data_IF_515786701005
#
_entry.id   IF_515786701005
#
_cell.length_a   1.000
_cell.length_b   1.000
_cell.length_c   1.000
_cell.angle_alpha   90.00
_cell.angle_beta   90.00
_cell.angle_gamma   90.00
#
_symmetry.space_group_name_H-M   'P 1'
#
loop_
_entity.id
_entity.type
_entity.pdbx_description
1 polymer ?
#
# COMPACT_ATOMS: atom_id res chain seq x y z
N UNK A 1 -10.21 6.69 -8.87
CA UNK A 1 -9.62 6.62 -7.48
C UNK A 1 -8.10 6.27 -7.54
N UNK A 2 -9.33 4.17 -7.43
CA UNK A 2 -8.31 3.61 -7.16
C UNK A 2 -6.68 2.92 -8.12
N UNK A 3 -7.13 3.98 -9.72
CA UNK A 3 -5.83 3.98 -10.20
C UNK A 3 -4.94 4.87 -9.58
N UNK A 4 -5.08 6.06 -9.65
CA UNK A 4 -4.64 7.25 -8.86
C UNK A 4 -3.86 6.98 -7.57
N UNK A 5 -4.10 6.08 -6.60
CA UNK A 5 -3.47 5.53 -5.65
C UNK A 5 -2.41 4.48 -5.92
N UNK A 6 -3.19 3.54 -6.59
CA UNK A 6 -2.02 2.33 -6.95
C UNK A 6 -1.11 3.14 -7.55
N UNK A 7 -0.89 3.83 -8.84
CA UNK A 7 -0.09 4.40 -9.26
C UNK A 7 1.38 5.66 -8.49
N UNK A 8 0.00 5.78 -7.41
CA UNK A 8 1.30 6.55 -6.40
C UNK A 8 1.57 5.39 -5.94
N UNK A 9 1.18 4.75 -5.31
CA UNK A 9 2.18 3.62 -4.54
C UNK A 9 3.39 2.97 -5.01
N UNK A 10 2.77 2.85 -6.72
CA UNK A 10 4.13 2.10 -7.33
C UNK A 10 5.45 3.13 -7.65
N UNK A 11 5.14 4.33 -7.86
CA UNK A 11 6.29 5.30 -7.57
C UNK A 11 6.70 4.80 -6.26
N UNK A 12 6.15 5.14 -4.87
CA UNK A 12 6.49 5.28 -3.94
C UNK A 12 7.92 3.73 -3.94
N UNK A 13 6.91 2.27 -4.11
CA UNK A 13 7.93 1.07 -4.54
C UNK A 13 8.92 1.22 -5.00
N UNK A 14 8.63 1.59 -6.32
CA UNK A 14 10.08 1.71 -7.07
C UNK A 14 11.19 2.53 -6.14
N UNK A 15 10.75 3.89 -5.62
CA UNK A 15 11.67 4.89 -5.09
C UNK A 15 12.66 4.20 -3.77
N UNK A 16 11.80 3.72 -3.28
CA UNK A 16 12.62 2.48 -1.93
C UNK A 16 12.93 1.32 -2.53
N UNK A 17 12.84 1.37 -3.85
CA UNK A 17 13.43 -0.38 -4.55
C UNK A 17 13.07 -1.44 -3.33
N UNK A 18 11.74 -1.57 -3.17
CA UNK A 18 11.11 -2.69 -2.30
C UNK A 18 11.24 -3.81 -3.25
N UNK A 19 11.20 -5.05 -2.60
CA UNK A 19 10.99 -6.32 -3.36
C UNK A 19 9.20 -6.44 -3.96
N UNK A 20 8.85 -6.92 -4.86
CA UNK A 20 8.13 -6.71 -5.27
C UNK A 20 6.67 -7.25 -4.47
N UNK A 21 7.14 -8.18 -3.86
CA UNK A 21 6.26 -9.31 -3.00
C UNK A 21 5.36 -8.06 -2.05
N UNK A 22 6.27 -6.61 -1.35
CA UNK A 22 6.02 -5.52 -0.42
C UNK A 22 4.66 -4.84 -1.23
N UNK A 23 5.00 -5.11 -2.70
CA UNK A 23 3.83 -4.06 -3.10
C UNK A 23 2.46 -5.02 -3.44
N UNK A 24 2.38 -6.09 -3.53
CA UNK A 24 1.37 -7.26 -3.84
C UNK A 24 1.14 -7.39 -2.45
N UNK A 25 1.52 -7.40 -0.73
CA UNK A 25 0.86 -7.84 -0.37
C UNK A 25 0.27 -6.26 0.55
N UNK A 26 0.86 -5.09 0.50
CA UNK A 26 0.30 -3.95 0.38
C UNK A 26 -1.07 -3.59 -0.38
N UNK A 27 -1.17 -4.24 -1.62
CA UNK A 27 -2.80 -3.99 -2.63
C UNK A 27 -3.66 -4.82 -2.19
N UNK A 28 -2.88 -6.11 -1.27
CA UNK A 28 -3.94 -6.96 -0.89
C UNK A 28 -4.61 -6.39 0.63
N UNK A 29 -3.52 -6.05 1.51
CA UNK A 29 -4.18 -5.23 2.91
C UNK A 29 -4.75 -4.27 2.56
N UNK A 30 -5.00 -3.23 1.53
CA UNK A 30 -5.66 -1.91 0.83
C UNK A 30 -7.40 -2.02 0.53
N UNK A 31 -6.89 -3.58 -0.16
CA UNK A 31 -8.40 -4.01 -0.94
C UNK A 31 -9.15 -4.80 0.23
N UNK A 32 -8.62 -5.86 1.17
CA UNK A 32 -9.26 -6.54 2.14
C UNK A 32 -9.74 -5.33 3.31
N UNK A 33 -8.99 -4.58 3.63
CA UNK A 33 -9.63 -3.25 4.25
C UNK A 33 -10.49 -2.01 3.77
N UNK A 34 -10.59 -2.25 2.98
CA UNK A 34 -11.78 -1.79 1.74
C UNK A 34 -13.27 -2.48 1.56
N UNK A 35 -13.24 -3.64 1.66
CA UNK A 35 -13.96 -4.46 1.59
C UNK A 35 -14.88 -4.42 3.17
N UNK A 36 -14.03 -4.06 4.30
CA UNK A 36 -15.47 -4.61 5.20
C UNK A 36 -15.15 -2.57 5.76
N UNK A 37 -14.50 -1.73 5.54
CA UNK A 37 -14.90 -0.49 5.74
C UNK A 37 -14.93 0.58 4.74
N UNK A 38 -15.96 1.35 4.49
CA UNK A 38 -15.88 2.32 3.91
C UNK A 38 -15.27 3.57 4.29
N UNK A 39 -14.12 3.56 3.53
CA UNK A 39 -12.85 5.22 4.00
C UNK A 39 -13.35 6.39 2.87
N UNK A 40 -13.06 7.36 3.16
CA UNK A 40 -13.06 8.66 2.83
C UNK A 40 -11.72 8.89 1.84
N UNK A 41 -12.46 9.47 1.09
CA UNK A 41 -11.14 9.82 0.20
C UNK A 41 -9.97 10.89 0.41
N UNK A 42 -10.07 11.18 1.17
CA UNK A 42 -9.15 12.37 2.53
C UNK A 42 -8.36 10.78 2.89
N UNK A 43 -8.85 10.12 3.06
CA UNK A 43 -8.11 9.18 4.09
C UNK A 43 -7.38 7.82 3.55
N UNK A 44 -7.54 7.96 1.85
CA UNK A 44 -7.10 6.85 1.36
C UNK A 44 -5.22 6.57 1.08
N UNK A 45 -5.12 7.85 0.79
CA UNK A 45 -3.36 7.96 1.08
C UNK A 45 -2.78 7.53 2.54
N UNK A 46 -3.75 8.48 3.46
CA UNK A 46 -2.89 7.18 4.64
C UNK A 46 -3.31 5.63 4.99
N UNK A 47 -4.16 5.02 4.50
CA UNK A 47 -4.49 3.47 4.13
C UNK A 47 -3.26 2.87 3.37
N UNK A 48 -2.90 3.86 2.03
CA UNK A 48 -1.98 3.26 1.49
C UNK A 48 -0.39 2.97 2.11
N UNK A 49 -0.16 4.25 2.66
CA UNK A 49 1.17 4.01 3.18
C UNK A 49 0.85 3.26 4.64
N UNK A 50 -0.49 2.96 5.21
CA UNK A 50 -0.17 2.31 6.53
C UNK A 50 -0.16 0.66 6.18
N UNK A 51 -0.42 0.42 4.94
CA UNK A 51 -0.80 -0.77 4.19
C UNK A 51 0.56 -1.32 3.64
N UNK A 52 1.72 -0.22 3.19
CA UNK A 52 2.87 -0.66 2.94
C UNK A 52 3.91 -0.45 4.01
N UNK A 53 3.58 0.58 5.35
CA UNK A 53 4.88 0.14 6.18
C UNK A 53 4.46 -1.17 6.63
N UNK A 54 3.01 -2.08 6.84
CA UNK A 54 2.86 -3.27 7.27
C UNK A 54 3.47 -4.10 6.20
N UNK A 55 3.43 -3.83 5.22
CA UNK A 55 4.03 -4.73 4.18
C UNK A 55 5.39 -4.89 4.05
N UNK A 56 6.21 -3.43 4.09
CA UNK A 56 7.45 -3.88 4.30
C UNK A 56 7.98 -4.38 6.05
N UNK A 57 7.66 -4.40 6.54
CA UNK A 57 8.06 -4.93 7.88
C UNK A 57 7.42 -6.83 7.82
N UNK A 58 6.99 -6.93 7.03
CA UNK A 58 6.89 -8.35 6.50
C UNK A 58 7.78 -8.82 5.60
N UNK A 59 8.03 -8.27 4.20
CA UNK A 59 8.65 -8.89 3.34
C UNK A 59 10.19 -8.10 2.93
N UNK A 60 10.19 -7.10 3.72
CA UNK A 60 11.83 -6.54 3.71
C UNK A 60 12.56 -6.69 5.08
N UNK A 61 14.03 -7.05 4.92
CA UNK A 61 15.38 -7.37 5.51
C UNK A 61 15.01 -6.07 6.46
N UNK A 62 14.88 -5.11 5.53
CA UNK A 62 15.62 -3.32 6.50
C UNK A 62 14.28 -2.44 6.11
N UNK A 63 13.15 -2.83 6.96
CA UNK A 63 11.91 -2.14 6.58
C UNK A 63 11.97 -0.55 7.25
#
# INVERSE_FOLDING_TARGET
MRGILADWLVEVHYKFKMVPETLYLTVNLIDRYLSLKTVRKDRLQLLGVTSMLIACKYEEIYP
#
